data_IF_129964910602
#
_entry.id   IF_129964910602
#
_cell.length_a   1.000
_cell.length_b   1.000
_cell.length_c   1.000
_cell.angle_alpha   90.00
_cell.angle_beta   90.00
_cell.angle_gamma   90.00
#
_symmetry.space_group_name_H-M   'P 1'
#
loop_
_entity.id
_entity.type
_entity.pdbx_description
1 polymer ?
#
# COMPACT_ATOMS: atom_id res chain seq x y z
N UNK A 1 24.12 -27.12 -12.85
CA UNK A 1 23.50 -25.62 -13.31
C UNK A 1 23.48 -25.69 -15.18
N UNK A 2 23.04 -24.68 -15.74
CA UNK A 2 22.81 -24.85 -17.37
C UNK A 2 23.63 -24.12 -17.84
N UNK A 3 23.99 -24.15 -19.53
CA UNK A 3 24.93 -23.93 -20.40
C UNK A 3 24.80 -21.73 -20.01
N UNK A 4 23.86 -21.36 -20.53
CA UNK A 4 23.25 -20.11 -20.77
C UNK A 4 23.82 -19.34 -18.94
N UNK A 5 23.62 -20.17 -18.04
CA UNK A 5 23.78 -19.35 -16.93
C UNK A 5 25.48 -19.42 -16.16
N UNK A 6 26.11 -20.80 -16.69
CA UNK A 6 27.06 -21.05 -17.01
C UNK A 6 28.18 -19.75 -17.41
N UNK A 7 27.48 -19.72 -18.78
CA UNK A 7 28.35 -18.88 -19.27
C UNK A 7 28.46 -17.40 -19.02
N UNK A 8 27.35 -16.96 -18.16
CA UNK A 8 26.73 -15.89 -17.68
C UNK A 8 27.88 -15.17 -16.16
N UNK A 9 28.83 -16.46 -15.83
CA UNK A 9 29.38 -16.84 -14.76
C UNK A 9 30.36 -16.60 -14.78
N UNK A 10 31.02 -17.01 -16.17
CA UNK A 10 32.69 -17.16 -16.41
C UNK A 10 33.12 -15.94 -16.09
N UNK A 11 32.83 -14.66 -16.40
CA UNK A 11 33.11 -13.44 -16.36
C UNK A 11 33.77 -12.92 -14.72
N UNK A 12 32.55 -13.32 -14.22
CA UNK A 12 32.59 -12.88 -12.66
C UNK A 12 33.29 -14.00 -12.05
N UNK A 13 33.60 -14.87 -12.37
CA UNK A 13 34.77 -16.01 -11.83
C UNK A 13 36.31 -15.75 -12.32
N UNK A 14 36.61 -14.88 -13.10
CA UNK A 14 37.87 -14.35 -14.03
C UNK A 14 37.92 -13.31 -12.90
N UNK A 15 37.13 -12.61 -12.26
CA UNK A 15 37.28 -11.24 -12.17
C UNK A 15 37.51 -11.63 -10.24
N UNK A 16 37.47 -12.82 -9.64
CA UNK A 16 37.15 -13.21 -8.45
C UNK A 16 35.53 -12.88 -7.21
N UNK A 17 34.84 -12.45 -8.80
CA UNK A 17 33.63 -12.09 -7.73
C UNK A 17 32.37 -13.03 -7.80
N UNK A 18 32.83 -14.62 -7.82
CA UNK A 18 31.66 -15.38 -7.32
C UNK A 18 32.13 -15.86 -5.83
N UNK A 19 30.75 -15.98 -5.04
CA UNK A 19 31.17 -16.51 -3.79
C UNK A 19 31.05 -18.13 -3.98
N UNK A 20 31.17 -18.84 -2.72
CA UNK A 20 32.21 -20.07 -2.44
C UNK A 20 31.22 -21.25 -3.40
N UNK A 21 29.90 -21.15 -3.22
CA UNK A 21 28.30 -21.84 -3.81
C UNK A 21 28.35 -22.00 -5.02
N UNK A 22 28.61 -20.71 -5.51
CA UNK A 22 28.70 -20.46 -7.31
C UNK A 22 30.20 -20.94 -8.13
N UNK A 23 30.96 -20.48 -7.31
CA UNK A 23 32.57 -21.13 -7.62
C UNK A 23 32.18 -23.00 -8.22
N UNK A 24 31.66 -23.60 -6.85
CA UNK A 24 31.10 -25.09 -7.08
C UNK A 24 30.83 -25.36 -8.02
N UNK A 25 29.19 -24.95 -7.93
CA UNK A 25 28.34 -25.16 -9.04
C UNK A 25 28.93 -24.83 -10.62
N UNK A 26 29.70 -24.12 -10.45
CA UNK A 26 30.22 -23.45 -12.27
C UNK A 26 31.08 -24.72 -12.10
N UNK A 27 32.32 -24.43 -11.47
CA UNK A 27 33.24 -25.99 -11.82
C UNK A 27 32.59 -26.97 -11.76
N UNK A 28 31.62 -27.78 -11.47
CA UNK A 28 31.22 -29.13 -11.59
C UNK A 28 29.95 -29.16 -13.21
N UNK A 29 29.93 -28.00 -13.23
CA UNK A 29 29.21 -27.47 -14.79
C UNK A 29 30.37 -27.98 -15.99
N UNK A 30 31.89 -26.97 -15.51
CA UNK A 30 32.83 -27.24 -16.23
C UNK A 30 33.54 -28.65 -17.02
N UNK A 31 33.15 -29.19 -15.71
CA UNK A 31 34.15 -30.72 -16.07
C UNK A 31 32.96 -31.13 -16.30
N UNK A 32 31.59 -31.21 -16.66
CA UNK A 32 30.63 -32.15 -17.01
C UNK A 32 29.86 -31.26 -18.82
N UNK A 33 30.77 -30.17 -18.98
CA UNK A 33 30.54 -29.95 -20.20
C UNK A 33 31.22 -29.41 -21.08
N UNK A 34 32.03 -29.86 -22.39
CA UNK A 34 32.49 -29.60 -23.36
C UNK A 34 32.80 -27.86 -23.61
N UNK A 35 31.24 -27.67 -24.17
CA UNK A 35 31.31 -26.64 -24.74
C UNK A 35 31.37 -25.54 -24.00
N UNK A 36 31.00 -25.27 -22.52
CA UNK A 36 31.31 -24.25 -21.74
C UNK A 36 32.77 -24.28 -20.96
N UNK A 37 33.31 -25.12 -21.31
CA UNK A 37 34.72 -25.29 -20.74
C UNK A 37 35.53 -24.96 -21.95
N UNK A 38 35.24 -25.03 -23.01
CA UNK A 38 35.88 -24.41 -24.31
C UNK A 38 36.10 -22.89 -24.22
N UNK A 39 35.09 -22.70 -23.80
CA UNK A 39 34.46 -20.66 -23.51
C UNK A 39 35.00 -20.19 -22.40
N UNK A 40 35.43 -21.35 -21.39
CA UNK A 40 35.83 -20.71 -20.52
C UNK A 40 37.66 -20.62 -20.32
N UNK A 41 37.84 -21.41 -20.95
CA UNK A 41 39.50 -21.88 -21.27
C UNK A 41 39.85 -20.64 -22.54
N UNK A 42 39.12 -20.09 -23.75
CA UNK A 42 39.38 -19.28 -24.28
C UNK A 42 39.19 -17.72 -23.62
N UNK A 43 38.31 -17.19 -22.59
CA UNK A 43 38.36 -15.99 -22.00
C UNK A 43 39.65 -16.18 -21.07
N UNK A 44 39.53 -17.44 -20.56
CA UNK A 44 40.99 -17.11 -19.35
C UNK A 44 41.82 -16.63 -20.33
N UNK A 45 42.43 -17.79 -20.97
CA UNK A 45 43.50 -17.00 -22.17
C UNK A 45 43.63 -15.62 -22.62
N UNK A 46 42.82 -15.09 -22.62
CA UNK A 46 42.69 -13.32 -23.29
C UNK A 46 42.75 -12.85 -21.66
N UNK A 47 42.22 -12.84 -20.87
CA UNK A 47 42.12 -12.17 -19.69
C UNK A 47 44.38 -12.85 -18.98
N UNK A 48 45.00 -13.63 -19.07
CA UNK A 48 46.04 -13.79 -18.94
C UNK A 48 46.90 -13.00 -20.09
N UNK A 49 46.29 -12.67 -21.42
CA UNK A 49 47.30 -11.99 -22.07
C UNK A 49 47.16 -10.73 -21.79
N UNK A 50 46.03 -10.14 -21.29
CA UNK A 50 45.26 -8.84 -21.00
C UNK A 50 46.89 -8.66 -19.84
N UNK A 51 46.27 -9.43 -18.57
CA UNK A 51 47.12 -9.62 -16.93
C UNK A 51 48.94 -9.44 -17.41
N UNK A 52 49.35 -9.92 -18.62
CA UNK A 52 50.82 -10.02 -18.60
C UNK A 52 51.40 -8.46 -19.40
N UNK A 53 50.43 -7.44 -19.77
CA UNK A 53 50.69 -6.45 -19.99
C UNK A 53 51.48 -5.39 -18.63
N UNK A 54 52.57 -4.83 -18.98
CA UNK A 54 53.25 -4.55 -18.57
C UNK A 54 52.74 -3.15 -18.37
N UNK A 55 52.47 -2.50 -16.80
CA UNK A 55 51.75 -1.24 -16.75
C UNK A 55 52.64 -0.44 -16.11
N UNK A 56 53.03 0.63 -17.31
CA UNK A 56 54.08 1.98 -16.86
C UNK A 56 53.68 2.50 -15.20
N UNK A 57 54.30 2.88 -14.64
CA UNK A 57 54.18 3.98 -13.06
C UNK A 57 53.51 4.99 -13.63
N UNK A 58 52.59 5.35 -12.82
CA UNK A 58 52.08 6.43 -13.10
C UNK A 58 52.56 7.96 -13.11
N UNK A 59 51.93 7.97 -13.95
CA UNK A 59 52.57 10.25 -13.82
C UNK A 59 52.86 11.00 -12.35
N UNK A 60 53.22 11.03 -12.09
CA UNK A 60 53.55 11.82 -10.78
C UNK A 60 52.54 12.60 -10.58
N UNK A 61 51.35 12.90 -9.59
CA UNK A 61 50.14 13.67 -9.32
C UNK A 61 49.13 13.27 -10.36
N UNK A 62 48.90 12.63 -11.01
CA UNK A 62 48.11 11.79 -11.65
C UNK A 62 46.78 11.81 -11.33
N UNK A 63 46.64 10.96 -9.74
CA UNK A 63 45.31 11.21 -9.64
C UNK A 63 45.11 12.08 -8.70
N UNK A 64 46.01 13.67 -8.28
CA UNK A 64 45.39 14.28 -7.87
C UNK A 64 44.71 15.34 -9.11
N UNK A 65 45.25 15.49 -10.53
CA UNK A 65 44.29 15.84 -11.68
C UNK A 65 43.21 15.24 -11.70
N UNK A 66 43.06 14.06 -11.49
CA UNK A 66 41.88 13.32 -12.05
C UNK A 66 40.91 13.65 -10.88
N UNK A 67 41.45 14.06 -9.11
CA UNK A 67 40.42 14.01 -8.35
C UNK A 67 39.98 16.18 -8.44
N UNK A 68 40.76 16.26 -8.61
CA UNK A 68 40.54 17.83 -8.98
C UNK A 68 39.22 18.00 -10.23
N UNK A 69 39.29 17.39 -11.23
CA UNK A 69 38.51 17.77 -12.25
C UNK A 69 37.48 17.06 -11.81
N UNK A 70 37.12 15.76 -11.58
CA UNK A 70 35.97 15.20 -10.79
C UNK A 70 35.21 16.38 -9.74
N UNK A 71 36.09 16.92 -8.76
CA UNK A 71 35.58 17.73 -7.90
C UNK A 71 35.04 19.18 -8.50
N UNK A 72 35.65 19.38 -9.63
CA UNK A 72 34.80 20.74 -10.66
C UNK A 72 33.79 20.61 -11.08
N UNK A 73 33.69 19.28 -11.73
CA UNK A 73 32.34 18.92 -12.49
C UNK A 73 31.12 18.41 -11.53
N UNK A 74 31.34 18.30 -10.38
CA UNK A 74 30.24 17.79 -9.30
C UNK A 74 29.95 19.43 -8.26
N UNK A 75 30.68 19.87 -8.57
CA UNK A 75 30.29 21.37 -7.84
C UNK A 75 29.72 22.45 -9.17
N UNK A 76 30.27 22.24 -10.30
CA UNK A 76 29.33 22.88 -11.25
C UNK A 76 27.71 22.44 -11.71
N UNK A 77 27.41 20.84 -11.68
CA UNK A 77 26.16 20.07 -11.43
C UNK A 77 25.51 20.76 -10.20
N UNK A 78 26.12 21.10 -9.38
CA UNK A 78 25.35 21.54 -7.58
C UNK A 78 24.92 23.04 -7.78
N UNK A 79 25.57 23.88 -8.68
CA UNK A 79 25.63 25.30 -9.27
C UNK A 79 23.94 25.29 -9.61
N UNK A 80 23.46 24.39 -10.83
CA UNK A 80 22.71 24.08 -12.02
C UNK A 80 21.10 23.59 -11.14
N UNK A 81 21.62 23.11 -10.07
CA UNK A 81 20.65 22.25 -9.47
C UNK A 81 20.05 23.48 -8.35
N UNK A 82 20.01 24.48 -8.16
CA UNK A 82 19.52 24.82 -6.89
C UNK A 82 18.44 25.52 -7.63
N UNK A 83 18.47 26.46 -8.99
CA UNK A 83 17.46 27.25 -9.37
C UNK A 83 16.35 25.80 -9.92
N UNK A 84 16.99 24.67 -10.04
CA UNK A 84 15.78 23.32 -10.48
C UNK A 84 14.99 22.91 -9.29
N UNK A 85 15.74 23.34 -8.43
CA UNK A 85 15.30 22.70 -6.83
C UNK A 85 14.33 23.38 -6.25
N UNK A 86 14.37 24.80 -6.60
CA UNK A 86 13.45 25.46 -6.67
C UNK A 86 12.02 26.04 -7.13
N UNK A 87 12.27 25.68 -8.85
CA UNK A 87 11.47 25.43 -9.77
C UNK A 87 10.91 24.67 -9.45
N UNK A 88 11.18 23.42 -8.99
CA UNK A 88 10.18 22.10 -8.67
C UNK A 88 9.20 22.31 -7.16
N UNK A 89 9.31 23.09 -6.61
CA UNK A 89 8.84 23.63 -5.36
C UNK A 89 7.64 24.49 -5.67
N UNK A 90 7.68 25.20 -6.95
CA UNK A 90 6.42 25.51 -7.45
C UNK A 90 5.09 24.88 -8.01
N UNK A 91 5.68 23.74 -8.25
CA UNK A 91 5.13 22.56 -8.81
C UNK A 91 4.29 22.65 -8.18
N UNK A 92 5.16 21.51 -7.24
CA UNK A 92 4.67 21.10 -5.82
C UNK A 92 3.27 21.35 -4.78
N UNK A 93 3.73 22.54 -4.84
CA UNK A 93 2.81 22.90 -3.97
C UNK A 93 1.78 23.83 -4.43
N UNK A 94 1.53 23.75 -5.91
CA UNK A 94 0.49 23.78 -7.12
C UNK A 94 -0.66 22.47 -6.71
N UNK A 95 0.26 21.27 -6.73
CA UNK A 95 -0.30 20.42 -7.02
C UNK A 95 -0.74 19.68 -5.87
N UNK A 96 -0.55 20.12 -4.41
CA UNK A 96 -1.04 19.84 -3.54
C UNK A 96 -2.11 20.26 -2.27
N UNK A 97 -2.57 21.51 -2.94
CA UNK A 97 -3.51 22.30 -2.94
C UNK A 97 -4.74 22.03 -3.86
N UNK A 98 -4.63 21.50 -4.81
CA UNK A 98 -5.65 20.76 -5.64
C UNK A 98 -6.02 19.22 -4.99
N UNK A 99 -5.46 18.70 -4.48
CA UNK A 99 -5.42 17.48 -3.95
C UNK A 99 -6.51 17.49 -3.14
N UNK A 100 -5.80 18.21 -2.16
CA UNK A 100 -7.10 19.04 -0.64
C UNK A 100 -8.60 19.44 -0.82
N UNK A 101 -8.70 19.79 -1.78
CA UNK A 101 -9.97 20.66 -2.42
C UNK A 101 -10.65 19.34 -2.91
N UNK A 102 -10.36 18.25 -3.88
CA UNK A 102 -10.76 17.53 -4.12
C UNK A 102 -11.06 16.45 -3.34
N UNK A 103 -10.21 16.06 -2.25
CA UNK A 103 -11.04 15.20 -1.57
C UNK A 103 -11.65 15.27 -0.35
N UNK A 104 -11.76 16.76 0.30
CA UNK A 104 -13.29 17.30 0.95
C UNK A 104 -14.07 16.91 0.64
N UNK A 105 -14.50 17.47 -1.05
CA UNK A 105 -15.86 17.33 -1.63
C UNK A 105 -16.08 15.97 -1.50
N UNK A 106 -15.82 15.01 -1.91
CA UNK A 106 -15.93 13.78 -2.40
C UNK A 106 -16.20 13.33 -0.52
N UNK A 107 -15.32 14.12 0.84
CA UNK A 107 -15.88 13.34 1.64
C UNK A 107 -17.44 13.67 2.16
N UNK A 108 -17.35 15.50 1.42
CA UNK A 108 -18.58 16.06 2.24
C UNK A 108 -19.77 15.57 1.31
N UNK A 109 -19.52 14.96 -0.06
CA UNK A 109 -20.88 14.26 -0.49
C UNK A 109 -21.05 12.99 -0.25
N UNK A 110 -20.02 11.88 0.32
CA UNK A 110 -20.19 10.67 1.01
C UNK A 110 -20.80 10.36 1.86
N UNK A 111 -21.02 12.09 2.87
CA UNK A 111 -21.49 12.40 4.54
C UNK A 111 -22.72 12.74 4.03
N UNK A 112 -23.00 13.35 3.23
CA UNK A 112 -24.57 14.10 2.99
C UNK A 112 -25.42 13.01 2.16
N UNK A 113 -24.39 11.61 1.29
CA UNK A 113 -25.06 10.61 1.00
C UNK A 113 -25.85 9.34 2.29
N UNK A 114 -24.99 9.54 3.31
CA UNK A 114 -24.93 8.92 4.34
C UNK A 114 -25.57 8.85 5.58
N UNK A 115 -26.08 10.54 5.67
CA UNK A 115 -27.17 11.16 6.39
C UNK A 115 -28.34 11.18 5.74
N UNK A 116 -28.73 11.15 3.71
CA UNK A 116 -29.54 11.20 3.49
C UNK A 116 -30.18 9.91 3.02
N UNK A 117 -29.46 9.12 3.40
CA UNK A 117 -29.56 7.02 3.08
C UNK A 117 -29.87 6.72 4.74
N UNK A 118 -29.73 6.87 5.52
CA UNK A 118 -29.92 7.25 6.94
C UNK A 118 -31.48 7.64 7.24
N UNK A 119 -31.70 8.85 7.09
CA UNK A 119 -32.74 9.96 7.05
C UNK A 119 -33.81 8.75 6.41
N UNK A 120 -34.11 8.42 5.15
CA UNK A 120 -34.51 7.60 4.56
C UNK A 120 -35.06 5.97 5.12
N UNK A 121 -33.73 5.37 5.49
CA UNK A 121 -33.89 4.46 5.86
C UNK A 121 -34.59 4.09 7.66
N UNK A 122 -34.36 5.54 8.16
CA UNK A 122 -34.96 5.78 9.72
C UNK A 122 -36.53 5.91 9.46
N UNK A 123 -37.25 6.75 8.06
CA UNK A 123 -38.40 6.98 7.96
C UNK A 123 -38.70 5.65 7.60
N UNK A 124 -37.80 4.62 6.93
CA UNK A 124 -38.92 3.40 6.19
C UNK A 124 -39.15 2.70 7.70
N UNK A 125 -38.21 2.84 8.81
CA UNK A 125 -38.36 1.87 10.04
C UNK A 125 -39.42 2.11 11.15
N UNK A 126 -39.64 3.64 10.48
CA UNK A 126 -41.30 4.31 11.44
C UNK A 126 -42.38 3.71 10.50
N UNK A 127 -42.58 3.79 9.91
CA UNK A 127 -43.52 3.07 9.05
C UNK A 127 -44.16 1.53 9.32
N UNK A 128 -42.85 0.54 9.30
CA UNK A 128 -43.27 -0.73 10.08
C UNK A 128 -43.18 -0.53 11.56
N UNK A 129 -43.16 0.04 12.19
CA UNK A 129 -43.43 0.20 13.74
C UNK A 129 -44.82 -0.30 14.27
N UNK A 130 -45.72 0.77 13.41
CA UNK A 130 -47.27 0.99 13.41
C UNK A 130 -48.12 0.03 13.37
N UNK A 131 -48.02 -0.84 12.98
CA UNK A 131 -48.43 -2.04 12.34
C UNK A 131 -48.54 -3.59 13.30
N UNK A 132 -47.89 -3.48 14.27
CA UNK A 132 -47.88 -4.58 15.20
C UNK A 132 -48.49 -4.28 16.37
N UNK A 133 -48.61 -3.42 17.37
CA UNK A 133 -49.21 -3.35 18.41
C UNK A 133 -50.77 -2.26 18.79
N UNK A 134 -50.78 -1.42 17.97
CA UNK A 134 -52.24 -0.93 17.68
C UNK A 134 -53.24 -1.63 17.52
N UNK A 135 -53.84 -2.64 16.84
CA UNK A 135 -54.69 -3.57 16.56
C UNK A 135 -55.09 -4.77 17.65
N UNK A 136 -54.49 -5.02 18.31
CA UNK A 136 -54.24 -6.04 19.40
C UNK A 136 -55.04 -4.54 20.62
N UNK A 137 -54.72 -3.63 20.84
CA UNK A 137 -54.88 -2.41 22.17
C UNK A 137 -56.37 -2.14 21.38
N UNK A 138 -56.81 -2.24 20.61
CA UNK A 138 -58.50 -1.79 19.82
C UNK A 138 -59.11 -3.03 20.33
N UNK A 139 -58.49 -4.05 19.96
CA UNK A 139 -59.47 -5.20 20.12
C UNK A 139 -59.76 -5.37 21.49
N UNK A 140 -58.72 -5.27 22.57
CA UNK A 140 -58.70 -5.24 24.12
C UNK A 140 -59.53 -4.55 24.70
N UNK A 141 -59.50 -2.99 24.29
CA UNK A 141 -60.25 -2.09 24.82
C UNK A 141 -62.08 -2.18 24.57
N UNK A 142 -62.18 -2.57 23.24
CA UNK A 142 -63.19 -3.20 22.87
C UNK A 142 -63.84 -4.00 23.27
N UNK A 143 -63.38 -4.89 24.24
CA UNK A 143 -63.65 -6.18 24.48
C UNK A 143 -64.22 -5.98 26.32
N UNK A 144 -63.22 -5.28 26.43
CA UNK A 144 -63.57 -4.52 27.75
C UNK A 144 -64.41 -3.73 28.70
N UNK A 145 -64.96 -2.67 27.13
CA UNK A 145 -65.74 -1.84 27.17
C UNK A 145 -67.19 -2.92 27.45
N UNK A 146 -67.46 -4.13 26.67
CA UNK A 146 -68.86 -4.93 27.15
C UNK A 146 -68.95 -5.87 28.07
N UNK A 147 -67.44 -6.13 28.86
CA UNK A 147 -67.82 -6.63 29.87
C UNK A 147 -66.97 -6.39 31.14
N UNK A 148 -67.33 -5.06 31.66
CA UNK A 148 -66.04 -4.54 32.80
C UNK A 148 -66.01 -5.26 34.01
N UNK A 149 -66.69 -6.50 34.37
CA UNK A 149 -66.76 -7.27 35.72
C UNK A 149 -66.33 -8.43 35.37
N UNK A 150 -65.41 -8.85 33.94
CA UNK A 150 -64.81 -9.92 33.52
C UNK A 150 -63.36 -9.21 34.28
N UNK A 151 -62.92 -8.41 33.54
CA UNK A 151 -61.45 -7.52 33.51
C UNK A 151 -61.09 -6.97 34.80
N UNK A 152 -60.62 -7.70 35.64
CA UNK A 152 -59.71 -7.84 37.02
C UNK A 152 -59.59 -6.18 37.24
N UNK A 153 -58.95 -5.76 36.07
CA UNK A 153 -58.53 -3.86 36.59
C UNK A 153 -59.72 -2.87 36.49
N UNK A 154 -60.33 -3.23 35.60
CA UNK A 154 -61.72 -2.15 35.78
C UNK A 154 -62.16 -2.65 36.77
N UNK A 155 -62.53 -3.79 37.52
CA UNK A 155 -63.15 -4.40 39.12
C UNK A 155 -62.42 -3.82 39.83
N UNK A 156 -61.31 -3.69 40.25
CA UNK A 156 -60.79 -3.11 41.25
C UNK A 156 -60.89 -1.29 41.22
N UNK A 157 -60.47 -0.60 40.09
CA UNK A 157 -61.00 0.33 39.90
C UNK A 157 -62.67 0.63 40.67
N UNK A 158 -63.98 -0.22 39.80
CA UNK A 158 -64.95 0.18 40.53
C UNK A 158 -65.10 -0.34 42.13
N UNK A 159 -64.59 -1.22 42.84
CA UNK A 159 -64.34 -1.38 44.08
C UNK A 159 -63.61 -0.15 45.04
N UNK A 160 -62.32 0.49 44.29
CA UNK A 160 -61.94 2.00 44.78
C UNK A 160 -62.47 2.61 44.71
N UNK A 161 -63.67 3.15 43.73
CA UNK A 161 -64.07 3.98 43.42
C UNK A 161 -65.47 4.01 44.59
N UNK A 162 -65.97 2.76 44.97
CA UNK A 162 -67.17 2.70 46.00
C UNK A 162 -66.45 2.48 47.45
N UNK A 163 -65.29 2.39 47.79
CA UNK A 163 -64.62 2.45 48.87
C UNK A 163 -64.78 3.80 49.52
N UNK A 164 -64.44 4.90 48.17
CA UNK A 164 -64.55 6.09 48.49
C UNK A 164 -65.45 6.80 48.92
N UNK A 165 -66.68 6.55 48.93
CA UNK A 165 -67.93 6.72 48.97
C UNK A 165 -68.80 6.25 50.55
N UNK A 166 -67.80 5.58 51.09
CA UNK A 166 -68.59 4.92 52.58
C UNK A 166 -67.65 5.61 53.93
#
# INVERSE_FOLDING_TARGET
MNCRRTLKKINPYLSDALNAEEIRKLQSHLSSCRRCNGEFEYLKSINNMIGNIDFEEEPEGMWNAIRNEIMIEQKHSKRLSLSDALSNLDIYFASFSFRKRVAAAFGVLAFILLLAGGFLYWNQTRSLSTSGGGEYMEEYMEASMNDPLSDRIALNFIIAKAEEQK
#
